data_IF_236279793028
#
_entry.id   IF_236279793028
#
_cell.length_a   1.000
_cell.length_b   1.000
_cell.length_c   1.000
_cell.angle_alpha   90.00
_cell.angle_beta   90.00
_cell.angle_gamma   90.00
#
_symmetry.space_group_name_H-M   'P 1'
#
loop_
_entity.id
_entity.type
_entity.pdbx_description
1 polymer ?
#
# COMPACT_ATOMS: atom_id res chain seq x y z
N UNK A 1 53.08 -28.61 28.78
CA UNK A 1 54.00 -28.01 29.23
C UNK A 1 55.85 -28.11 29.06
N UNK A 2 56.02 -27.11 29.04
CA UNK A 2 57.86 -26.94 28.96
C UNK A 2 58.20 -26.43 27.37
N UNK A 3 58.65 -25.32 27.34
CA UNK A 3 59.61 -25.12 26.19
C UNK A 3 59.28 -23.14 25.97
N UNK A 4 60.08 -22.19 26.85
CA UNK A 4 60.34 -20.66 26.98
C UNK A 4 61.32 -20.43 26.66
N UNK A 5 61.26 -19.44 25.48
CA UNK A 5 62.83 -19.28 24.94
C UNK A 5 62.65 -18.68 23.39
N UNK A 6 62.35 -17.13 23.00
CA UNK A 6 63.19 -15.63 23.68
C UNK A 6 63.75 -15.40 22.11
N UNK A 7 63.43 -14.13 21.89
CA UNK A 7 64.35 -13.14 21.43
C UNK A 7 64.01 -12.28 19.99
N UNK A 8 63.95 -11.27 20.06
CA UNK A 8 63.99 -9.74 19.24
C UNK A 8 64.04 -9.80 18.00
N UNK A 9 63.29 -8.55 17.16
CA UNK A 9 64.15 -7.07 17.32
C UNK A 9 63.13 -6.66 17.05
N UNK A 10 63.20 -4.80 18.27
CA UNK A 10 62.49 -3.90 17.99
C UNK A 10 62.85 -3.07 17.03
N UNK A 11 61.99 -1.87 16.55
CA UNK A 11 62.21 -0.78 15.96
C UNK A 11 61.02 -0.14 16.38
N UNK A 12 60.87 0.51 16.71
CA UNK A 12 59.95 1.78 17.15
C UNK A 12 60.27 3.10 16.36
N UNK A 13 59.82 4.07 15.83
CA UNK A 13 59.63 5.25 15.54
C UNK A 13 60.69 5.90 14.64
N UNK A 14 60.17 6.84 13.66
CA UNK A 14 60.55 8.16 13.28
C UNK A 14 59.12 8.92 12.84
N UNK A 15 58.92 9.65 14.17
CA UNK A 15 58.53 10.89 14.42
C UNK A 15 58.89 11.93 13.42
N UNK A 16 58.51 12.19 12.29
CA UNK A 16 58.18 13.79 12.74
C UNK A 16 57.27 14.67 11.99
N UNK A 17 56.53 15.74 12.36
CA UNK A 17 55.22 16.62 11.85
C UNK A 17 55.50 17.67 10.56
N UNK A 18 54.38 17.65 9.92
CA UNK A 18 54.24 19.51 8.95
C UNK A 18 53.27 19.72 9.16
N UNK A 19 53.14 20.32 10.13
CA UNK A 19 51.78 21.65 10.48
C UNK A 19 52.01 22.52 9.89
N UNK A 20 51.04 22.76 8.19
CA UNK A 20 50.99 24.08 8.02
C UNK A 20 49.96 24.56 8.13
N UNK A 21 49.82 25.91 9.32
CA UNK A 21 48.97 26.47 9.36
C UNK A 21 48.86 27.08 8.14
N UNK A 22 47.35 27.10 7.47
CA UNK A 22 47.17 28.08 6.23
C UNK A 22 45.62 28.71 6.17
N UNK A 23 45.35 29.10 7.35
CA UNK A 23 43.69 29.93 6.80
C UNK A 23 43.76 30.12 5.88
N UNK A 24 42.51 29.40 4.63
CA UNK A 24 42.14 29.51 3.37
C UNK A 24 41.15 29.04 3.66
N UNK A 25 39.86 29.69 3.61
CA UNK A 25 38.30 29.44 3.43
C UNK A 25 38.17 27.89 3.15
N UNK A 26 37.61 27.17 4.17
CA UNK A 26 36.36 26.01 4.04
C UNK A 26 36.01 26.35 3.87
N UNK A 27 36.14 24.91 2.21
CA UNK A 27 35.11 24.64 1.25
C UNK A 27 34.59 22.90 1.81
N UNK A 28 34.38 22.96 3.02
CA UNK A 28 33.42 21.61 3.40
C UNK A 28 32.00 21.72 3.27
N UNK A 29 32.02 20.97 1.55
CA UNK A 29 30.56 20.68 0.96
C UNK A 29 31.32 19.49 0.73
N UNK A 30 31.25 18.15 1.46
CA UNK A 30 30.95 16.88 0.51
C UNK A 30 29.46 16.88 0.05
N UNK A 31 29.59 16.94 -1.68
CA UNK A 31 28.86 17.00 -2.65
C UNK A 31 27.82 15.62 -2.69
N UNK A 32 26.78 15.75 -2.55
CA UNK A 32 25.80 14.71 -2.50
C UNK A 32 26.13 14.02 -3.74
N UNK A 33 26.46 12.75 -3.09
CA UNK A 33 26.68 11.46 -4.10
C UNK A 33 25.20 10.61 -4.44
N UNK A 34 24.98 11.04 -5.32
CA UNK A 34 23.74 9.43 -5.91
C UNK A 34 24.14 8.91 -7.03
N UNK A 35 23.70 7.39 -6.31
CA UNK A 35 24.10 6.30 -7.31
C UNK A 35 23.43 6.43 -8.44
N UNK A 36 24.12 5.84 -9.75
CA UNK A 36 23.42 6.14 -11.37
C UNK A 36 22.27 5.95 -11.47
N UNK A 37 21.12 6.82 -11.82
CA UNK A 37 19.62 5.81 -11.89
C UNK A 37 18.95 6.56 -11.04
N UNK A 38 19.29 7.23 -9.82
CA UNK A 38 18.69 7.46 -8.80
C UNK A 38 18.83 9.58 -8.90
N UNK A 39 17.49 9.49 -8.57
CA UNK A 39 17.27 10.80 -7.97
C UNK A 39 17.06 11.35 -6.66
N UNK A 40 16.95 12.04 -5.91
CA UNK A 40 16.72 12.61 -4.75
C UNK A 40 15.30 13.30 -4.37
N UNK A 41 14.62 12.82 -3.79
CA UNK A 41 13.43 13.62 -3.24
C UNK A 41 13.71 14.39 -1.94
N UNK A 42 13.96 13.19 -0.77
CA UNK A 42 14.48 14.30 0.52
C UNK A 42 15.91 13.77 0.48
N UNK A 43 17.03 14.63 1.25
CA UNK A 43 18.32 14.49 1.86
C UNK A 43 18.41 15.12 3.14
N UNK A 44 17.45 16.00 3.26
CA UNK A 44 17.31 16.66 4.35
C UNK A 44 19.15 17.32 5.03
N UNK A 45 19.45 17.58 3.96
CA UNK A 45 21.01 19.08 3.87
C UNK A 45 20.29 20.16 4.63
N UNK A 46 19.41 20.60 4.17
CA UNK A 46 18.41 21.93 4.74
C UNK A 46 17.21 21.71 5.41
N UNK A 47 16.81 22.80 6.20
CA UNK A 47 15.76 23.05 6.81
C UNK A 47 14.76 23.34 5.81
N UNK A 48 14.41 23.84 4.78
CA UNK A 48 13.90 23.91 3.69
C UNK A 48 13.40 22.59 3.14
N UNK A 49 13.76 21.60 3.23
CA UNK A 49 13.09 20.62 2.52
C UNK A 49 11.93 19.58 3.81
N UNK A 50 11.85 20.19 4.99
CA UNK A 50 10.90 19.83 5.71
C UNK A 50 9.52 20.73 5.73
N UNK A 51 9.76 21.77 4.51
CA UNK A 51 8.57 22.48 3.93
C UNK A 51 7.64 21.70 3.00
N UNK A 52 7.95 20.52 2.44
CA UNK A 52 7.60 18.73 2.19
C UNK A 52 7.29 18.17 3.01
N UNK A 53 7.17 18.37 4.41
CA UNK A 53 6.74 17.50 5.47
C UNK A 53 5.59 17.90 6.42
N UNK A 54 4.55 16.84 6.64
CA UNK A 54 3.72 16.90 7.40
C UNK A 54 3.61 15.49 8.67
N UNK A 55 3.18 15.94 9.75
CA UNK A 55 3.06 14.84 10.78
C UNK A 55 1.56 14.62 11.13
N UNK A 56 1.53 13.60 11.30
CA UNK A 56 -0.01 12.91 11.20
C UNK A 56 0.02 11.82 12.37
N UNK A 57 -1.16 11.75 13.12
CA UNK A 57 -1.22 11.21 14.47
C UNK A 57 -0.38 10.92 15.74
N UNK A 58 -0.42 12.43 16.01
CA UNK A 58 0.56 12.79 16.92
C UNK A 58 2.35 12.51 17.09
N UNK A 59 2.40 12.02 15.47
CA UNK A 59 4.05 11.92 15.11
C UNK A 59 4.92 12.45 16.68
N UNK A 60 4.72 13.42 16.84
CA UNK A 60 6.24 14.09 18.09
C UNK A 60 6.95 15.50 17.31
N UNK A 61 8.07 14.56 17.13
CA UNK A 61 9.15 15.41 17.01
C UNK A 61 9.85 14.91 15.66
N UNK A 62 10.54 16.27 14.53
CA UNK A 62 11.11 16.16 13.61
C UNK A 62 12.37 17.66 14.10
N UNK A 63 13.37 17.22 13.41
CA UNK A 63 14.75 18.18 13.41
C UNK A 63 16.13 17.65 12.17
N UNK A 64 16.70 18.54 11.59
CA UNK A 64 17.94 18.30 11.25
C UNK A 64 18.84 18.08 12.35
N UNK A 65 19.44 17.01 11.81
CA UNK A 65 20.85 16.61 12.47
C UNK A 65 21.85 16.53 11.85
N UNK A 66 23.44 17.11 12.17
CA UNK A 66 24.53 17.32 12.05
C UNK A 66 25.71 16.07 12.60
N UNK A 67 25.16 15.50 13.24
CA UNK A 67 26.38 14.78 13.73
C UNK A 67 26.67 13.46 12.67
N UNK A 68 28.00 13.58 12.32
CA UNK A 68 28.33 12.24 11.64
C UNK A 68 27.96 11.18 11.81
N UNK A 69 27.97 10.47 12.91
CA UNK A 69 27.17 9.57 13.04
C UNK A 69 26.05 9.12 12.10
N UNK A 70 25.24 9.89 12.30
CA UNK A 70 23.85 10.02 12.30
C UNK A 70 23.83 10.11 10.29
N UNK A 71 24.59 10.55 10.03
CA UNK A 71 24.64 11.03 8.18
C UNK A 71 25.36 9.81 7.52
N UNK A 72 24.19 9.43 6.30
CA UNK A 72 24.85 8.28 5.31
C UNK A 72 25.65 9.73 4.45
N UNK A 73 24.98 10.39 4.33
CA UNK A 73 25.50 11.45 2.65
C UNK A 73 25.42 12.77 3.15
N UNK A 74 26.28 13.25 2.53
CA UNK A 74 26.29 14.79 2.50
C UNK A 74 26.53 15.35 4.17
N UNK A 75 25.88 16.10 4.83
CA UNK A 75 26.27 17.06 6.02
C UNK A 75 24.84 16.63 6.83
N UNK A 76 24.02 16.57 6.54
CA UNK A 76 22.55 16.61 7.07
C UNK A 76 21.84 14.75 6.87
N UNK A 77 20.89 14.86 8.02
CA UNK A 77 20.05 14.13 8.11
C UNK A 77 18.61 14.03 9.26
N UNK A 78 17.54 13.54 8.87
CA UNK A 78 16.49 14.02 9.68
C UNK A 78 16.18 13.15 10.98
N UNK A 79 16.09 13.45 12.02
CA UNK A 79 16.39 13.23 12.95
C UNK A 79 14.69 13.14 13.69
N UNK A 80 14.16 12.04 13.84
CA UNK A 80 12.90 11.44 14.36
C UNK A 80 12.47 11.03 15.24
N UNK A 81 11.96 11.67 16.32
CA UNK A 81 11.37 11.40 17.41
C UNK A 81 9.78 10.62 17.76
N UNK A 82 9.50 9.80 17.01
CA UNK A 82 7.67 9.29 16.90
C UNK A 82 7.17 9.15 18.32
N UNK A 83 6.29 9.59 18.70
CA UNK A 83 5.33 8.97 19.63
C UNK A 83 4.44 8.62 19.85
N UNK A 84 3.23 8.88 18.60
CA UNK A 84 2.01 8.56 18.68
C UNK A 84 1.00 8.42 20.16
N UNK A 85 1.65 9.34 21.15
CA UNK A 85 1.16 8.97 22.65
C UNK A 85 -0.53 9.78 22.63
N UNK A 86 -1.48 9.21 22.62
CA UNK A 86 -2.68 9.83 22.90
C UNK A 86 -3.88 9.32 22.24
N UNK A 87 -3.81 8.49 20.85
CA UNK A 87 -4.53 7.72 20.38
C UNK A 87 -4.87 6.16 21.15
N UNK A 88 -5.87 5.95 21.24
CA UNK A 88 -6.79 4.99 21.79
C UNK A 88 -6.62 4.01 20.93
N UNK A 89 -6.72 3.90 19.73
CA UNK A 89 -6.70 2.53 18.42
C UNK A 89 -5.20 2.84 17.90
N UNK A 90 -4.83 1.40 17.91
CA UNK A 90 -3.51 0.86 17.55
C UNK A 90 -3.86 1.15 16.04
N UNK A 91 -4.53 1.57 14.90
CA UNK A 91 -4.46 1.65 13.76
C UNK A 91 -3.94 3.15 13.42
N UNK A 92 -4.46 3.83 14.44
CA UNK A 92 -3.49 5.36 14.35
C UNK A 92 -2.12 5.53 14.41
N UNK A 93 -1.39 5.08 13.39
CA UNK A 93 0.52 5.01 13.38
C UNK A 93 0.63 6.69 13.40
N UNK A 94 1.43 6.58 14.46
CA UNK A 94 2.27 8.61 14.34
C UNK A 94 3.19 8.29 12.93
N UNK A 95 2.76 8.97 12.11
CA UNK A 95 3.14 9.07 10.51
C UNK A 95 3.89 10.29 10.36
N UNK A 96 4.90 10.43 9.71
CA UNK A 96 5.69 11.26 8.71
C UNK A 96 5.10 11.26 7.23
N UNK A 97 3.94 12.00 6.49
CA UNK A 97 4.11 12.58 5.38
C UNK A 97 4.56 13.25 4.87
N UNK A 98 5.67 12.96 3.47
CA UNK A 98 6.04 13.44 2.34
C UNK A 98 5.77 13.50 1.67
N UNK A 99 5.64 14.90 1.07
CA UNK A 99 5.08 15.81 -0.16
C UNK A 99 5.99 15.64 -1.28
N UNK A 100 6.77 15.12 -1.88
CA UNK A 100 7.53 15.23 -2.99
C UNK A 100 7.70 16.65 -3.83
N UNK A 101 6.69 16.90 -4.46
CA UNK A 101 5.91 17.60 -5.14
C UNK A 101 6.49 19.20 -4.49
N UNK A 102 5.96 19.59 -3.06
CA UNK A 102 6.39 20.85 -2.66
C UNK A 102 7.94 20.68 -2.21
N UNK A 103 8.76 19.84 -2.55
CA UNK A 103 10.03 20.15 -3.12
C UNK A 103 10.41 20.56 -4.70
N UNK A 104 9.57 19.63 -5.42
CA UNK A 104 9.80 20.47 -6.69
C UNK A 104 9.03 19.19 -7.61
N UNK A 105 7.99 20.19 -8.22
CA UNK A 105 6.68 19.85 -9.10
C UNK A 105 7.04 18.30 -9.50
N UNK A 106 8.27 18.06 -10.76
CA UNK A 106 8.69 17.40 -10.71
C UNK A 106 8.91 15.81 -10.04
N UNK A 107 9.25 15.67 -9.01
CA UNK A 107 8.82 14.78 -7.97
C UNK A 107 7.66 14.14 -7.69
N UNK A 108 6.25 14.78 -8.36
CA UNK A 108 4.90 14.06 -8.35
C UNK A 108 5.25 13.01 -9.36
N UNK A 109 6.05 12.80 -10.53
CA UNK A 109 6.08 11.74 -11.39
C UNK A 109 6.67 10.76 -10.93
N UNK A 110 5.96 9.29 -10.85
CA UNK A 110 6.92 8.35 -10.69
C UNK A 110 6.15 7.31 -12.04
N UNK A 111 5.77 7.50 -13.07
CA UNK A 111 5.52 6.83 -14.19
C UNK A 111 6.91 5.96 -14.53
N UNK A 112 8.00 6.41 -14.25
CA UNK A 112 9.26 5.91 -14.66
C UNK A 112 9.95 4.79 -13.10
N UNK A 113 9.43 5.25 -12.18
CA UNK A 113 9.79 5.03 -10.60
C UNK A 113 10.01 3.39 -10.71
N UNK A 114 11.22 3.02 -10.40
CA UNK A 114 11.41 1.17 -10.37
C UNK A 114 10.69 0.95 -8.41
N UNK A 115 11.43 2.30 -8.07
CA UNK A 115 11.69 1.90 -6.28
C UNK A 115 11.90 2.63 -5.50
N UNK A 116 11.60 3.33 -4.77
CA UNK A 116 11.75 4.33 -3.28
C UNK A 116 12.96 3.36 -2.61
N UNK A 117 14.00 4.29 -2.16
CA UNK A 117 14.94 3.89 -1.35
C UNK A 117 15.19 4.42 0.16
N UNK A 118 15.11 4.66 0.78
CA UNK A 118 15.57 5.22 1.96
C UNK A 118 16.21 4.42 3.21
N UNK A 119 17.26 5.43 3.51
CA UNK A 119 18.08 4.69 5.03
C UNK A 119 17.47 5.27 5.99
N UNK A 120 17.34 4.29 7.03
CA UNK A 120 17.23 4.68 8.65
C UNK A 120 17.59 3.88 9.85
N UNK A 121 18.35 4.88 10.50
CA UNK A 121 19.10 4.21 11.59
C UNK A 121 18.25 4.06 12.86
N UNK A 122 17.69 3.44 13.39
CA UNK A 122 17.26 2.87 14.22
C UNK A 122 18.48 3.18 16.06
N UNK A 123 18.07 4.05 16.66
CA UNK A 123 19.12 4.62 17.73
C UNK A 123 18.61 3.38 19.02
N UNK A 124 17.46 2.47 19.31
CA UNK A 124 17.17 1.80 20.51
C UNK A 124 18.29 0.82 20.52
N UNK A 125 18.39 0.13 21.63
CA UNK A 125 19.03 -1.39 21.97
C UNK A 125 18.20 -2.05 21.25
N UNK A 126 17.07 -2.36 20.95
CA UNK A 126 16.27 -3.57 20.23
C UNK A 126 15.54 -3.24 18.86
N UNK A 127 15.39 -4.62 18.42
CA UNK A 127 14.60 -4.35 17.25
C UNK A 127 13.50 -3.66 16.87
N UNK A 128 13.25 -2.88 16.40
CA UNK A 128 12.00 -1.71 15.87
C UNK A 128 11.56 -2.32 14.13
N UNK A 129 10.02 -1.39 14.04
CA UNK A 129 9.40 -2.17 13.12
C UNK A 129 9.32 -0.49 12.43
N UNK A 130 8.71 -0.44 10.88
CA UNK A 130 8.21 0.70 10.74
C UNK A 130 7.84 0.76 9.22
N UNK A 131 6.97 1.39 8.80
CA UNK A 131 6.29 0.68 7.71
C UNK A 131 5.83 1.92 6.98
N UNK A 132 5.95 1.89 5.26
CA UNK A 132 5.86 2.52 4.29
C UNK A 132 4.87 2.23 3.03
N UNK A 133 4.43 3.01 2.42
CA UNK A 133 3.51 3.27 2.20
C UNK A 133 3.35 4.91 0.66
N UNK A 134 3.03 4.56 -0.55
CA UNK A 134 2.60 5.22 -0.99
C UNK A 134 1.09 5.71 -1.32
N UNK A 135 1.03 7.31 -1.81
CA UNK A 135 -0.60 7.89 -1.72
C UNK A 135 -0.45 8.17 -3.46
N UNK A 136 -1.05 7.58 -4.00
CA UNK A 136 -1.54 7.83 -5.30
C UNK A 136 -2.76 8.22 -5.92
N UNK A 137 -2.75 9.06 -6.77
CA UNK A 137 -3.59 9.33 -7.63
C UNK A 137 -4.58 8.34 -8.05
N UNK A 138 -6.03 8.55 -7.91
CA UNK A 138 -7.01 6.77 -8.70
C UNK A 138 -8.01 8.13 -8.78
N UNK A 139 -8.41 7.42 -10.19
CA UNK A 139 -10.20 8.13 -10.44
C UNK A 139 -10.72 8.76 -9.62
N UNK A 140 -10.14 9.73 -9.46
CA UNK A 140 -11.11 11.20 -8.84
C UNK A 140 -10.60 11.04 -7.25
N UNK A 141 -9.65 10.15 -6.34
CA UNK A 141 -9.35 10.39 -4.84
C UNK A 141 -7.84 9.98 -5.36
N UNK A 142 -7.42 9.76 -3.71
CA UNK A 142 -6.22 9.65 -3.22
C UNK A 142 -5.57 8.04 -2.69
N UNK A 143 -5.43 6.90 -3.21
CA UNK A 143 -5.60 5.57 -2.40
C UNK A 143 -4.10 5.13 -2.22
N UNK A 144 -3.94 4.48 -1.01
CA UNK A 144 -2.70 4.38 -0.74
C UNK A 144 -2.16 3.05 -1.40
N UNK A 145 -1.79 2.42 -1.23
CA UNK A 145 -0.53 1.52 -2.17
C UNK A 145 -0.41 0.55 -0.88
N UNK A 146 -0.10 -0.89 -1.12
CA UNK A 146 0.06 -1.71 -0.03
C UNK A 146 1.18 -1.02 0.73
N UNK A 147 1.20 -1.21 2.58
CA UNK A 147 1.99 -0.98 3.27
C UNK A 147 3.21 -1.90 3.66
N UNK A 148 4.43 -1.76 3.32
CA UNK A 148 5.38 -2.95 3.73
C UNK A 148 5.83 -2.01 5.01
N UNK A 149 6.25 -3.19 5.73
CA UNK A 149 7.13 -3.38 6.52
C UNK A 149 8.48 -3.81 7.10
N UNK A 150 9.22 -2.99 7.55
CA UNK A 150 10.92 -3.05 7.72
C UNK A 150 11.40 -3.50 8.96
N UNK A 151 12.09 -4.68 9.50
CA UNK A 151 12.37 -4.55 10.74
C UNK A 151 14.01 -4.14 10.61
N UNK A 152 13.86 -2.82 11.72
CA UNK A 152 15.50 -2.02 11.98
C UNK A 152 16.11 -2.76 13.10
N UNK A 153 16.99 -3.15 12.71
CA UNK A 153 17.78 -3.71 13.75
C UNK A 153 18.67 -2.86 14.86
N UNK A 154 18.90 -2.92 16.11
CA UNK A 154 19.19 -2.09 17.14
C UNK A 154 20.65 -1.49 17.00
N UNK A 155 20.45 -0.02 17.43
CA UNK A 155 21.79 0.94 16.93
C UNK A 155 22.38 0.75 15.36
N UNK A 156 21.51 0.30 14.54
CA UNK A 156 21.95 0.10 13.09
C UNK A 156 21.20 0.56 12.21
N UNK A 157 21.57 1.23 10.79
CA UNK A 157 21.23 1.98 9.56
C UNK A 157 20.50 0.67 8.80
N UNK A 158 19.53 0.81 8.38
CA UNK A 158 18.98 -0.24 7.85
C UNK A 158 18.49 0.70 6.20
N UNK A 159 18.99 -0.13 5.32
CA UNK A 159 18.22 0.33 3.46
C UNK A 159 17.02 -0.23 3.32
N UNK A 160 16.33 0.25 3.45
CA UNK A 160 14.73 0.04 3.08
C UNK A 160 14.46 0.29 1.48
N UNK A 161 13.67 -0.78 1.08
CA UNK A 161 13.38 -0.37 -0.78
C UNK A 161 11.69 -1.28 -0.77
N UNK A 162 11.30 -0.16 -0.99
CA UNK A 162 10.18 0.05 -1.62
C UNK A 162 9.94 -0.29 -2.92
N UNK A 163 9.95 -1.47 -3.43
CA UNK A 163 9.56 -1.68 -5.12
C UNK A 163 8.01 -1.47 -5.58
N UNK A 164 7.89 -0.99 -6.49
CA UNK A 164 6.96 -0.15 -7.05
C UNK A 164 6.78 -1.67 -8.58
N UNK A 165 5.21 -2.35 -8.38
CA UNK A 165 4.87 -3.18 -9.12
C UNK A 165 4.09 -2.38 -10.56
N UNK A 166 4.73 -1.89 -11.34
CA UNK A 166 4.02 -0.87 -11.65
C UNK A 166 3.18 -1.53 -12.87
N UNK A 167 3.95 -2.73 -13.65
CA UNK A 167 2.88 -3.28 -14.41
C UNK A 167 1.90 -3.93 -13.99
N UNK A 168 2.01 -3.90 -12.66
CA UNK A 168 0.46 -4.47 -11.92
C UNK A 168 -0.35 -3.48 -11.29
N UNK A 169 0.30 -2.46 -10.93
CA UNK A 169 -0.57 -1.49 -9.75
C UNK A 169 -1.33 -0.03 -10.91
N UNK A 170 -0.36 -0.20 -12.15
CA UNK A 170 -1.16 0.90 -12.76
C UNK A 170 -2.26 0.52 -13.50
N UNK A 171 -3.09 -0.54 -13.14
CA UNK A 171 -4.60 -0.23 -13.30
C UNK A 171 -5.37 0.24 -12.47
N UNK A 172 -4.55 0.58 -11.61
CA UNK A 172 -5.61 1.09 -10.03
C UNK A 172 -4.93 2.68 -10.10
N UNK A 173 -3.36 3.11 -10.26
CA UNK A 173 -2.73 4.24 -9.27
C UNK A 173 -2.70 4.76 -10.91
N UNK A 174 -2.67 6.27 -10.93
CA UNK A 174 -1.85 6.94 -12.02
C UNK A 174 -0.41 7.25 -10.75
N UNK A 175 0.40 6.87 -11.57
CA UNK A 175 1.79 7.32 -11.03
C UNK A 175 2.29 8.24 -11.45
N UNK A 176 1.83 9.17 -12.42
CA UNK A 176 2.37 10.68 -13.14
C UNK A 176 1.94 11.81 -11.88
N UNK A 177 1.07 11.10 -10.53
CA UNK A 177 0.59 12.07 -9.78
C UNK A 177 0.45 11.38 -8.54
N UNK A 178 2.66 11.66 -7.72
CA UNK A 178 2.29 11.02 -6.50
C UNK A 178 2.13 12.15 -5.79
N UNK A 179 0.80 11.76 -4.82
CA UNK A 179 0.74 12.84 -3.71
C UNK A 179 1.57 12.85 -2.68
N UNK A 180 1.64 11.34 -1.73
CA UNK A 180 2.61 11.60 -1.11
C UNK A 180 3.14 10.17 -0.92
N UNK A 181 4.42 9.97 0.58
CA UNK A 181 4.57 9.01 1.02
C UNK A 181 4.39 8.91 2.59
N UNK A 182 3.88 7.64 3.11
CA UNK A 182 4.37 7.81 4.58
C UNK A 182 4.67 6.77 5.10
N UNK A 183 5.79 7.41 6.05
CA UNK A 183 6.43 6.48 6.98
C UNK A 183 5.90 6.78 8.40
N UNK A 184 5.95 5.42 8.53
CA UNK A 184 4.64 5.05 9.98
C UNK A 184 5.63 4.53 10.96
N UNK A 185 5.62 4.43 11.88
CA UNK A 185 6.16 3.81 13.10
C UNK A 185 5.00 3.21 14.70
N UNK A 186 5.07 2.45 15.38
CA UNK A 186 4.82 1.81 15.91
C UNK A 186 4.10 2.72 17.49
N UNK A 187 3.28 2.85 17.62
CA UNK A 187 2.75 4.02 18.70
C UNK A 187 3.09 3.73 20.01
N UNK A 188 3.91 4.57 21.17
CA UNK A 188 4.28 4.75 22.25
C UNK A 188 3.49 5.00 23.29
N UNK A 189 3.23 4.06 24.46
CA UNK A 189 2.29 4.05 25.22
C UNK A 189 3.35 4.96 26.18
N UNK A 190 2.56 5.45 27.39
CA UNK A 190 2.90 6.65 27.93
C UNK A 190 4.00 5.91 28.68
N UNK A 191 4.16 4.55 29.19
CA UNK A 191 5.28 3.88 30.08
C UNK A 191 6.87 3.83 28.90
N UNK A 192 6.70 3.61 27.44
CA UNK A 192 7.70 3.27 26.40
C UNK A 192 8.61 3.90 26.83
N UNK A 193 9.72 3.63 26.27
CA UNK A 193 10.56 4.25 26.01
C UNK A 193 11.01 5.26 24.71
N UNK A 194 10.85 6.67 24.38
CA UNK A 194 11.17 7.67 23.37
C UNK A 194 12.16 6.86 22.47
N UNK A 195 12.21 6.56 21.32
CA UNK A 195 13.06 6.13 20.02
C UNK A 195 13.26 6.82 19.20
N UNK A 196 14.60 7.42 19.04
CA UNK A 196 15.08 8.18 17.88
C UNK A 196 15.14 7.26 17.18
N UNK A 197 15.25 7.85 15.31
CA UNK A 197 15.41 7.74 14.33
C UNK A 197 16.09 8.63 13.75
N UNK A 198 16.92 7.79 12.56
CA UNK A 198 17.62 9.05 11.62
C UNK A 198 17.39 8.64 10.06
N UNK A 199 16.30 9.56 9.70
CA UNK A 199 15.94 8.95 8.26
C UNK A 199 17.23 9.67 7.50
N UNK A 200 17.54 9.18 6.29
CA UNK A 200 18.84 9.79 5.04
C UNK A 200 18.10 9.13 3.99
N UNK A 201 18.31 9.86 3.12
CA UNK A 201 18.78 9.35 1.14
C UNK A 201 17.40 8.92 0.76
N UNK A 202 16.02 9.66 0.81
CA UNK A 202 15.17 9.27 0.41
C UNK A 202 15.32 9.39 -1.22
N UNK A 203 15.31 8.23 -1.70
CA UNK A 203 15.42 8.38 -3.01
C UNK A 203 14.39 7.56 -4.26
N UNK A 204 14.78 7.97 -5.41
CA UNK A 204 13.67 6.98 -6.58
C UNK A 204 14.98 6.78 -7.33
N UNK A 205 14.65 5.48 -8.04
CA UNK A 205 15.71 4.79 -8.98
C UNK A 205 14.22 4.87 -10.04
N UNK A 206 14.68 5.46 -11.44
CA UNK A 206 14.06 5.60 -12.41
C UNK A 206 14.41 4.46 -13.01
N UNK A 207 13.65 4.06 -13.78
CA UNK A 207 13.81 2.79 -15.54
C UNK A 207 14.55 4.24 -16.87
N UNK A 208 14.86 3.98 -17.70
CA UNK A 208 14.91 4.22 -18.63
C UNK A 208 13.68 5.30 -19.66
N UNK A 209 13.11 3.86 -19.69
CA UNK A 209 12.00 4.07 -20.67
C UNK A 209 10.56 3.99 -19.90
N UNK A 210 9.79 4.65 -20.40
CA UNK A 210 8.07 4.18 -19.74
C UNK A 210 8.24 2.91 -19.08
N UNK A 211 7.60 2.61 -17.82
CA UNK A 211 6.65 1.40 -17.86
C UNK A 211 5.22 1.39 -18.39
N UNK A 212 4.88 0.35 -18.47
CA UNK A 212 3.38 -0.01 -19.09
C UNK A 212 2.56 -1.55 -18.73
N UNK A 213 1.69 -1.32 -18.03
CA UNK A 213 0.73 -1.90 -17.52
C UNK A 213 0.67 -3.58 -18.18
N UNK A 214 0.58 -4.17 -17.32
CA UNK A 214 0.56 -6.18 -18.36
C UNK A 214 -0.76 -5.72 -18.94
N UNK A 215 -1.09 -6.03 -20.16
CA UNK A 215 -2.51 -5.99 -20.79
C UNK A 215 -3.64 -6.83 -20.18
N UNK A 216 -4.27 -6.23 -19.48
CA UNK A 216 -6.02 -7.26 -19.61
C UNK A 216 -6.36 -8.30 -20.69
N UNK A 217 -6.48 -9.36 -20.76
CA UNK A 217 -6.86 -10.25 -21.51
C UNK A 217 -7.86 -11.30 -20.71
N UNK A 218 -9.42 -11.23 -21.14
CA UNK A 218 -10.25 -12.27 -20.82
C UNK A 218 -10.47 -13.51 -21.91
N UNK A 219 -11.01 -14.74 -21.07
CA UNK A 219 -11.42 -15.08 -22.13
C UNK A 219 -13.15 -15.34 -22.33
N UNK A 220 -13.81 -15.85 -22.70
CA UNK A 220 -14.79 -16.32 -23.22
C UNK A 220 -16.28 -15.89 -21.89
N UNK A 221 -16.60 -14.58 -21.65
CA UNK A 221 -17.40 -14.87 -20.59
C UNK A 221 -16.60 -14.36 -19.18
N UNK A 222 -15.07 -14.39 -19.48
CA UNK A 222 -14.57 -14.16 -18.38
C UNK A 222 -14.86 -12.57 -17.59
N UNK A 223 -14.83 -12.33 -16.08
CA UNK A 223 -14.47 -11.45 -15.83
C UNK A 223 -12.98 -11.22 -14.77
N UNK A 224 -12.95 -12.40 -13.84
CA UNK A 224 -11.93 -12.96 -13.25
C UNK A 224 -11.76 -14.26 -12.39
N UNK A 225 -10.96 -15.41 -12.82
CA UNK A 225 -10.67 -16.34 -12.26
C UNK A 225 -9.95 -16.35 -11.42
N UNK A 226 -8.59 -15.92 -11.04
CA UNK A 226 -7.62 -15.26 -10.46
C UNK A 226 -6.62 -16.20 -10.94
N UNK A 227 -6.26 -16.49 -11.81
CA UNK A 227 -5.51 -17.37 -12.37
C UNK A 227 -4.35 -17.04 -12.93
N UNK A 228 -4.24 -15.80 -13.17
CA UNK A 228 -3.21 -14.91 -14.14
C UNK A 228 -2.49 -14.25 -12.79
N UNK A 229 -1.71 -14.34 -12.21
CA UNK A 229 -1.28 -13.30 -11.37
C UNK A 229 -1.42 -11.74 -11.17
N UNK A 230 -1.60 -11.09 -11.98
CA UNK A 230 -2.21 -10.14 -12.70
C UNK A 230 -3.48 -9.39 -11.78
N UNK A 231 -4.62 -10.56 -12.35
CA UNK A 231 -5.90 -10.52 -11.31
C UNK A 231 -5.40 -9.83 -9.93
N UNK A 232 -5.26 -10.27 -9.58
CA UNK A 232 -5.33 -9.62 -8.04
C UNK A 232 -5.06 -8.51 -7.45
N UNK A 233 -4.42 -7.78 -8.65
CA UNK A 233 -3.94 -6.23 -8.58
C UNK A 233 -5.36 -5.41 -9.65
N UNK A 234 -6.50 -6.38 -10.00
CA UNK A 234 -7.23 -5.84 -10.59
C UNK A 234 -8.35 -4.92 -9.99
N UNK A 235 -8.39 -5.24 -8.35
CA UNK A 235 -9.12 -5.24 -7.10
C UNK A 235 -8.35 -4.16 -5.99
N UNK A 236 -8.84 -3.07 -5.55
CA UNK A 236 -8.66 -2.63 -4.89
C UNK A 236 -9.88 -2.19 -3.77
N UNK A 237 -9.33 -1.97 -2.12
CA UNK A 237 -9.75 -2.02 -1.39
C UNK A 237 -10.63 -0.13 -0.70
N UNK A 238 -11.60 -0.36 -0.58
CA UNK A 238 -11.65 1.00 0.00
C UNK A 238 -12.98 0.80 0.93
N UNK A 239 -14.05 2.34 1.47
CA UNK A 239 -14.86 1.59 2.10
C UNK A 239 -15.72 3.67 2.30
N UNK A 240 -16.86 3.62 2.98
CA UNK A 240 -17.53 4.74 3.78
C UNK A 240 -17.24 4.19 5.41
N UNK A 241 -17.08 5.20 5.73
CA UNK A 241 -17.06 5.51 7.35
C UNK A 241 -15.81 5.40 7.90
N UNK A 242 -15.78 4.88 9.54
CA UNK A 242 -14.06 4.73 9.47
C UNK A 242 -13.59 3.32 9.34
N UNK A 243 -13.87 2.55 8.21
CA UNK A 243 -13.61 1.04 7.67
C UNK A 243 -11.91 0.66 7.63
N UNK A 244 -11.07 1.70 7.77
CA UNK A 244 -9.46 1.48 7.89
C UNK A 244 -9.04 0.32 9.00
N UNK A 245 -9.64 0.35 9.64
CA UNK A 245 -9.70 -0.88 10.68
C UNK A 245 -10.02 -2.07 10.25
N UNK A 246 -10.68 -2.36 9.17
CA UNK A 246 -11.78 -3.30 9.02
C UNK A 246 -11.32 -3.64 7.49
N UNK A 247 -10.48 -3.13 6.75
CA UNK A 247 -10.17 -3.11 5.56
C UNK A 247 -9.31 -5.25 5.76
N UNK A 248 -10.05 -5.85 4.92
CA UNK A 248 -9.50 -7.54 4.89
C UNK A 248 -8.00 -7.66 4.01
N UNK A 249 -7.27 -8.08 5.07
CA UNK A 249 -6.25 -9.23 4.24
C UNK A 249 -6.97 -10.07 3.22
N UNK A 250 -6.19 -9.62 1.93
CA UNK A 250 -6.48 -10.11 0.52
C UNK A 250 -5.55 -10.80 -0.16
N UNK A 251 -5.85 -12.10 -0.34
CA UNK A 251 -4.29 -13.42 -0.82
C UNK A 251 -5.15 -14.45 -1.77
N UNK A 252 -3.84 -14.90 -3.03
CA UNK A 252 -4.55 -15.74 -3.57
C UNK A 252 -4.29 -17.26 -2.88
N UNK A 253 -5.86 -17.93 -3.16
CA UNK A 253 -5.65 -19.27 -2.18
C UNK A 253 -5.47 -20.14 -3.36
N UNK A 254 -4.64 -21.50 -3.08
CA UNK A 254 -4.17 -22.45 -3.89
C UNK A 254 -4.45 -23.46 -3.29
N UNK A 255 -5.54 -23.74 -1.76
CA UNK A 255 -5.77 -25.10 -1.17
C UNK A 255 -6.99 -25.08 -2.08
N UNK A 256 -7.21 -26.44 -2.75
CA UNK A 256 -8.30 -27.01 -4.13
C UNK A 256 -9.60 -27.31 -3.10
N UNK A 257 -9.72 -26.67 -1.75
CA UNK A 257 -11.10 -27.32 -0.77
C UNK A 257 -11.65 -25.78 -0.95
N UNK A 258 -11.00 -24.97 -1.09
CA UNK A 258 -11.51 -23.55 -1.32
C UNK A 258 -11.28 -23.08 -2.91
N UNK A 259 -11.75 -23.96 -4.41
CA UNK A 259 -11.24 -23.53 -5.48
C UNK A 259 -12.42 -24.04 -5.77
N UNK A 260 -13.59 -23.07 -6.38
CA UNK A 260 -14.62 -23.84 -7.24
C UNK A 260 -14.42 -24.11 -8.69
N UNK A 261 -13.11 -23.19 -9.58
CA UNK A 261 -13.09 -23.58 -10.75
C UNK A 261 -11.44 -22.88 -10.83
N UNK A 262 -10.48 -24.13 -11.86
CA UNK A 262 -9.15 -23.75 -12.06
C UNK A 262 -8.56 -24.46 -10.78
N UNK A 263 -7.07 -23.83 -10.61
CA UNK A 263 -6.37 -24.06 -9.33
C UNK A 263 -5.90 -22.95 -8.04
N UNK A 264 -7.30 -21.82 -8.59
CA UNK A 264 -6.64 -20.34 -7.55
C UNK A 264 -7.98 -20.24 -7.42
N UNK A 265 -8.29 -19.31 -6.03
CA UNK A 265 -9.89 -18.44 -5.78
C UNK A 265 -9.14 -16.79 -4.45
N UNK A 266 -9.81 -16.06 -4.56
CA UNK A 266 -9.28 -14.80 -3.88
C UNK A 266 -10.34 -15.54 -2.93
N UNK A 267 -8.86 -15.50 -1.16
CA UNK A 267 -8.79 -15.32 -0.05
C UNK A 267 -9.25 -13.88 0.60
N UNK A 268 -10.52 -13.57 1.14
CA UNK A 268 -10.72 -12.60 1.69
C UNK A 268 -10.38 -13.01 3.30
N UNK A 269 -9.54 -12.68 4.57
CA UNK A 269 -9.76 -12.72 5.39
C UNK A 269 -10.19 -11.34 6.31
N UNK A 270 -11.35 -11.27 6.47
CA UNK A 270 -12.14 -10.07 6.83
C UNK A 270 -12.16 -10.36 8.54
N UNK A 271 -11.44 -9.25 9.07
CA UNK A 271 -11.03 -8.85 10.70
C UNK A 271 -12.69 -8.31 11.24
N UNK A 272 -12.73 -8.95 12.76
CA UNK A 272 -13.89 -8.60 13.50
C UNK A 272 -14.08 -7.20 13.60
N UNK A 273 -15.30 -7.34 14.02
CA UNK A 273 -15.74 -5.35 14.22
C UNK A 273 -15.63 -4.82 15.68
N UNK A 274 -16.23 -3.73 15.78
CA UNK A 274 -16.32 -3.54 16.88
C UNK A 274 -18.25 -3.07 17.17
N UNK A 275 -18.89 -2.88 18.50
CA UNK A 275 -20.63 -2.69 18.44
C UNK A 275 -20.65 -1.95 17.69
N UNK A 276 -20.52 -0.65 17.58
CA UNK A 276 -21.03 1.06 17.22
C UNK A 276 -20.18 1.29 15.95
N UNK A 277 -19.72 0.39 14.97
CA UNK A 277 -19.02 1.23 13.82
C UNK A 277 -19.76 1.08 12.69
N UNK A 278 -20.63 1.99 11.79
CA UNK A 278 -21.44 1.92 10.57
C UNK A 278 -20.21 2.03 9.88
N UNK A 279 -19.34 1.46 9.55
CA UNK A 279 -19.12 1.75 7.94
C UNK A 279 -19.15 0.44 7.09
N UNK A 280 -18.75 0.61 6.01
CA UNK A 280 -19.00 -0.56 4.84
C UNK A 280 -17.61 -0.33 3.86
N UNK A 281 -16.70 -1.30 3.51
CA UNK A 281 -15.87 -1.99 3.20
C UNK A 281 -16.56 -2.31 1.72
N UNK A 282 -16.08 -1.72 0.90
CA UNK A 282 -15.84 -1.93 -1.09
C UNK A 282 -14.61 -2.83 -1.32
N UNK A 283 -14.76 -3.66 -1.69
CA UNK A 283 -13.55 -4.66 -2.58
C UNK A 283 -13.75 -3.76 -4.19
N UNK A 284 -13.36 -3.31 -4.75
CA UNK A 284 -13.79 -2.39 -6.43
C UNK A 284 -12.72 -3.01 -7.22
N UNK A 285 -13.72 -3.34 -8.18
CA UNK A 285 -12.83 -4.15 -9.74
C UNK A 285 -11.92 -2.50 -10.16
N UNK A 286 -11.10 -2.39 -11.00
CA UNK A 286 -10.74 -1.60 -11.23
C UNK A 286 -11.24 -0.70 -12.90
N UNK A 287 -11.17 0.18 -12.84
CA UNK A 287 -11.60 1.06 -14.29
C UNK A 287 -11.37 0.01 -15.49
N UNK A 288 -10.29 0.16 -15.97
CA UNK A 288 -9.85 -0.66 -16.71
C UNK A 288 -10.23 -1.81 -17.19
N UNK A 289 -10.58 -2.68 -15.88
CA UNK A 289 -11.53 -3.95 -16.54
C UNK A 289 -12.94 -3.79 -16.53
N UNK A 290 -13.38 -2.58 -16.07
CA UNK A 290 -14.73 -1.84 -16.16
C UNK A 290 -14.92 -1.63 -17.36
N UNK A 291 -14.25 -1.20 -18.28
CA UNK A 291 -13.92 -0.69 -19.78
C UNK A 291 -14.23 -1.59 -20.34
N UNK A 292 -13.06 -2.36 -19.87
CA UNK A 292 -12.77 -3.93 -21.23
C UNK A 292 -13.85 -4.84 -21.23
N UNK A 293 -15.13 -4.97 -20.31
CA UNK A 293 -16.05 -5.96 -20.04
C UNK A 293 -17.25 -5.42 -20.76
N UNK A 294 -17.30 -4.22 -21.08
CA UNK A 294 -18.25 -2.99 -21.90
C UNK A 294 -19.80 -3.28 -21.79
N UNK A 295 -20.14 -3.34 -20.11
CA UNK A 295 -21.64 -4.09 -19.88
C UNK A 295 -22.50 -3.03 -21.23
N UNK A 296 -22.12 -1.99 -21.91
CA UNK A 296 -23.34 -1.62 -22.51
C UNK A 296 -23.15 -2.45 -23.93
N UNK A 297 -21.99 -3.04 -24.49
CA UNK A 297 -22.35 -3.95 -25.36
C UNK A 297 -22.60 -5.45 -25.28
N UNK A 298 -22.72 -5.74 -23.85
CA UNK A 298 -23.38 -6.70 -23.46
C UNK A 298 -24.65 -6.87 -23.45
N UNK A 299 -25.45 -6.00 -22.78
CA UNK A 299 -26.91 -5.75 -22.97
C UNK A 299 -27.67 -6.05 -21.52
N UNK A 300 -28.51 -6.13 -21.49
CA UNK A 300 -29.30 -6.82 -20.35
C UNK A 300 -29.57 -8.34 -20.74
N UNK A 301 -29.18 -8.74 -21.88
CA UNK A 301 -29.21 -11.05 -21.78
C UNK A 301 -28.03 -11.29 -20.76
N UNK A 302 -27.38 -10.29 -20.10
CA UNK A 302 -26.22 -11.57 -19.23
C UNK A 302 -26.39 -10.62 -17.88
N UNK A 303 -26.12 -11.75 -16.91
CA UNK A 303 -25.94 -11.62 -15.50
C UNK A 303 -23.99 -12.17 -14.88
N UNK A 304 -23.87 -11.15 -14.09
CA UNK A 304 -22.65 -11.20 -13.88
C UNK A 304 -22.58 -12.49 -12.51
N UNK A 305 -21.71 -13.52 -12.23
CA UNK A 305 -22.01 -14.46 -11.49
C UNK A 305 -20.67 -14.96 -11.18
N UNK A 306 -20.14 -15.37 -9.97
CA UNK A 306 -19.39 -15.87 -9.03
C UNK A 306 -19.60 -16.76 -8.24
N UNK A 307 -19.09 -17.15 -8.01
CA UNK A 307 -18.55 -18.70 -7.02
C UNK A 307 -18.02 -17.78 -5.42
N UNK A 308 -19.02 -18.09 -4.22
CA UNK A 308 -18.76 -17.82 -3.01
C UNK A 308 -18.69 -19.24 -2.34
N UNK A 309 -17.48 -18.79 -1.13
CA UNK A 309 -17.56 -19.58 -0.12
C UNK A 309 -17.13 -19.24 1.34
N UNK A 310 -18.08 -19.68 2.24
CA UNK A 310 -17.48 -18.72 3.40
C UNK A 310 -17.01 -19.89 4.18
N UNK A 311 -16.10 -19.35 4.88
CA UNK A 311 -15.46 -20.55 6.05
C UNK A 311 -15.38 -20.56 7.50
N UNK A 312 -16.81 -19.86 7.72
CA UNK A 312 -16.94 -19.74 8.77
C UNK A 312 -18.19 -20.62 9.75
N UNK A 313 -18.60 -20.86 10.81
CA UNK A 313 -19.48 -21.05 11.33
C UNK A 313 -20.67 -20.49 11.33
N UNK A 314 -20.66 -19.35 10.56
CA UNK A 314 -21.67 -18.34 11.11
C UNK A 314 -22.10 -17.66 9.64
N UNK A 315 -23.25 -17.01 9.45
CA UNK A 315 -23.91 -16.96 8.32
C UNK A 315 -23.27 -15.45 8.41
N UNK A 316 -22.19 -14.85 6.79
CA UNK A 316 -21.68 -13.42 6.44
C UNK A 316 -22.96 -13.02 5.50
N UNK A 317 -22.62 -11.72 5.25
CA UNK A 317 -23.48 -10.95 4.21
C UNK A 317 -22.69 -10.05 3.68
N UNK A 318 -23.42 -10.24 2.33
CA UNK A 318 -21.42 -9.48 1.45
C UNK A 318 -22.88 -9.43 0.22
N UNK A 319 -22.76 -8.22 -0.54
CA UNK A 319 -23.27 -7.56 -1.55
C UNK A 319 -22.77 -7.51 -2.88
N UNK A 320 -22.83 -7.62 -4.02
CA UNK A 320 -22.41 -7.67 -5.06
C UNK A 320 -22.69 -6.41 -5.70
N UNK A 321 -22.16 -5.35 -6.44
CA UNK A 321 -23.23 -4.06 -6.64
C UNK A 321 -22.23 -3.59 -7.83
N UNK A 322 -22.86 -3.29 -8.70
CA UNK A 322 -22.66 -1.93 -10.36
C UNK A 322 -23.12 -0.71 -9.87
N UNK A 323 -21.98 -0.09 -10.20
CA UNK A 323 -22.19 1.57 -10.01
C UNK A 323 -22.41 2.31 -11.19
N UNK A 324 -22.57 3.50 -11.18
CA UNK A 324 -22.22 4.49 -12.00
C UNK A 324 -22.32 5.86 -10.48
N UNK A 325 -22.23 7.38 -11.04
CA UNK A 325 -21.52 8.31 -10.58
C UNK A 325 -23.25 8.76 -9.36
N UNK A 326 -24.28 8.04 -9.72
CA UNK A 326 -25.71 9.06 -9.05
C UNK A 326 -26.17 7.55 -8.96
N UNK A 327 -25.91 6.53 -9.39
CA UNK A 327 -27.38 5.07 -9.68
C UNK A 327 -26.23 3.97 -9.01
N UNK A 328 -26.79 2.84 -8.53
CA UNK A 328 -26.35 1.68 -7.93
C UNK A 328 -27.39 0.76 -8.09
N UNK A 329 -26.90 -0.42 -8.19
CA UNK A 329 -28.08 -1.82 -8.22
C UNK A 329 -27.21 -2.66 -7.16
N UNK A 330 -27.70 -3.20 -6.29
CA UNK A 330 -26.72 -3.65 -4.98
C UNK A 330 -27.78 -5.28 -5.56
N UNK A 331 -27.11 -6.52 -5.15
CA UNK A 331 -27.60 -7.66 -4.74
C UNK A 331 -26.88 -8.30 -3.80
N UNK A 332 -28.02 -8.58 -2.34
CA UNK A 332 -27.20 -9.09 -1.11
C UNK A 332 -27.25 -10.48 -1.26
N UNK A 333 -26.28 -11.07 -0.99
CA UNK A 333 -25.88 -12.47 -0.92
C UNK A 333 -25.48 -13.27 0.54
N UNK A 334 -26.31 -14.26 1.05
CA UNK A 334 -25.96 -14.81 2.25
C UNK A 334 -25.57 -16.42 2.21
N UNK A 335 -24.14 -16.44 1.48
CA UNK A 335 -23.81 -18.39 1.45
C UNK A 335 -24.04 -18.56 2.80
N UNK A 336 -24.29 -20.06 2.65
CA UNK A 336 -24.31 -21.01 3.56
C UNK A 336 -23.15 -21.25 3.96
N UNK A 337 -22.60 -21.68 5.48
CA UNK A 337 -21.57 -21.89 6.00
C UNK A 337 -20.81 -23.39 5.22
N UNK A 338 -19.71 -23.21 5.38
CA UNK A 338 -18.63 -24.04 4.93
C UNK A 338 -19.25 -24.90 3.36
N UNK A 339 -19.93 -23.98 2.33
CA UNK A 339 -20.21 -24.40 1.27
C UNK A 339 -20.62 -24.04 0.10
N UNK A 340 -20.06 -24.17 -1.03
CA UNK A 340 -19.87 -23.26 -2.10
C UNK A 340 -21.38 -22.88 -3.09
N UNK A 341 -21.54 -21.85 -2.78
CA UNK A 341 -22.98 -20.87 -3.51
C UNK A 341 -22.68 -20.27 -4.76
N UNK A 342 -23.25 -20.46 -5.80
CA UNK A 342 -23.23 -19.17 -6.97
C UNK A 342 -24.38 -17.83 -6.49
N UNK A 343 -23.60 -16.59 -6.77
CA UNK A 343 -24.17 -16.20 -6.49
C UNK A 343 -24.51 -15.00 -8.04
N UNK A 344 -25.63 -14.29 -8.36
CA UNK A 344 -25.73 -13.64 -9.45
C UNK A 344 -26.48 -12.29 -8.86
N UNK A 345 -25.57 -11.01 -10.15
CA UNK A 345 -26.22 -9.84 -10.25
C UNK A 345 -26.89 -10.04 -11.58
N UNK A 346 -27.98 -9.33 -11.72
CA UNK A 346 -28.25 -9.42 -13.50
C UNK A 346 -28.70 -7.98 -13.72
N UNK A 347 -28.16 -7.68 -15.05
CA UNK A 347 -27.38 -6.56 -15.81
C UNK A 347 -29.52 -6.44 -16.31
N UNK A 348 -30.31 -6.98 -16.65
CA UNK A 348 -31.85 -6.74 -16.46
C UNK A 348 -32.12 -6.01 -15.45
N UNK A 349 -32.43 -6.45 -14.61
CA UNK A 349 -32.53 -5.74 -13.19
C UNK A 349 -32.17 -4.70 -13.16
N UNK A 350 -30.75 -4.63 -12.90
CA UNK A 350 -29.99 -3.30 -12.62
C UNK A 350 -30.13 -2.29 -13.91
N UNK A 351 -30.58 -2.45 -15.16
CA UNK A 351 -31.11 -1.59 -16.01
C UNK A 351 -32.61 -1.12 -15.34
N UNK A 352 -33.15 -2.28 -15.27
CA UNK A 352 -35.08 -1.90 -14.63
C UNK A 352 -35.12 -1.07 -13.64
N UNK A 353 -33.95 -1.24 -12.85
CA UNK A 353 -33.73 -0.45 -11.78
C UNK A 353 -33.68 0.94 -11.47
N UNK A 354 -32.72 1.25 -12.77
CA UNK A 354 -32.52 2.48 -12.61
C UNK A 354 -32.40 2.86 -14.60
N UNK A 355 -33.86 3.40 -15.10
CA UNK A 355 -34.01 3.40 -16.14
C UNK A 355 -33.68 4.55 -16.47
N UNK A 356 -33.45 4.46 -18.04
CA UNK A 356 -32.91 6.16 -19.00
C UNK A 356 -34.24 6.79 -19.21
N UNK A 357 -33.55 7.75 -19.27
CA UNK A 357 -35.11 8.75 -19.76
C UNK A 357 -34.74 8.71 -21.00
N UNK A 358 -35.61 9.07 -22.13
CA UNK A 358 -35.23 9.38 -23.66
C UNK A 358 -34.41 10.40 -23.94
N UNK A 359 -33.37 10.09 -24.70
CA UNK A 359 -31.96 10.86 -24.80
C UNK A 359 -30.97 10.30 -23.99
N UNK A 360 -30.91 9.74 -22.67
CA UNK A 360 -30.03 10.14 -21.92
C UNK A 360 -29.55 8.54 -21.86
N UNK A 361 -28.00 8.56 -21.47
CA UNK A 361 -27.22 7.18 -21.95
C UNK A 361 -28.37 6.27 -20.48
N UNK A 362 -27.78 4.83 -21.59
CA UNK A 362 -28.55 3.72 -20.42
C UNK A 362 -27.78 3.75 -19.12
N UNK A 363 -28.21 3.09 -18.15
CA UNK A 363 -27.66 2.48 -16.81
C UNK A 363 -25.86 1.46 -17.41
N UNK A 364 -26.09 0.73 -18.03
CA UNK A 364 -25.36 -0.09 -18.36
C UNK A 364 -24.11 0.91 -19.08
N UNK A 365 -24.24 2.08 -19.85
CA UNK A 365 -23.03 2.58 -20.34
C UNK A 365 -22.63 3.21 -19.35
N UNK A 366 -23.46 3.63 -18.31
CA UNK A 366 -22.58 4.46 -17.12
C UNK A 366 -21.78 3.64 -16.20
N UNK A 367 -22.24 2.46 -16.35
CA UNK A 367 -21.50 1.50 -14.97
C UNK A 367 -19.90 1.87 -15.26
N UNK A 368 -19.58 2.54 -14.02
CA UNK A 368 -18.01 2.34 -13.97
C UNK A 368 -17.05 1.66 -12.53
N UNK A 369 -17.91 1.21 -12.17
CA UNK A 369 -17.84 0.16 -10.64
C UNK A 369 -18.54 -0.80 -10.99
N UNK A 370 -17.67 -2.33 -10.90
CA UNK A 370 -18.20 -3.56 -10.07
C UNK A 370 -17.29 -3.23 -8.69
N UNK A 371 -18.65 -3.81 -7.90
CA UNK A 371 -17.90 -3.97 -6.48
C UNK A 371 -18.41 -5.58 -5.78
N UNK A 372 -17.77 -5.77 -4.36
CA UNK A 372 -17.95 -6.57 -3.65
C UNK A 372 -18.05 -6.00 -2.51
N UNK A 373 -19.14 -5.63 -1.37
CA UNK A 373 -19.13 -4.46 -0.37
C UNK A 373 -19.63 -5.57 0.91
N UNK A 374 -19.26 -5.38 2.31
CA UNK A 374 -19.45 -6.10 3.68
C UNK A 374 -19.71 -4.72 3.94
N UNK A 375 -20.81 -5.15 5.12
CA UNK A 375 -21.03 -3.90 6.08
C UNK A 375 -21.30 -4.70 7.23
N UNK A 376 -21.51 -3.87 9.12
CA UNK A 376 -21.79 -5.00 9.87
C UNK A 376 -20.90 -5.64 10.04
N UNK A 377 -19.71 -5.49 10.50
CA UNK A 377 -18.84 -6.70 11.12
C UNK A 377 -19.05 -6.93 12.22
N UNK A 378 -18.76 -8.43 12.10
CA UNK A 378 -19.17 -9.67 13.34
C UNK A 378 -18.83 -9.72 14.50
N UNK A 379 -19.20 -9.38 15.36
CA UNK A 379 -18.75 -9.37 16.72
C UNK A 379 -17.70 -8.43 16.90
N UNK A 380 -16.86 -8.95 18.14
CA UNK A 380 -16.11 -7.85 19.22
C UNK A 380 -14.65 -8.54 19.07
N UNK A 381 -14.51 -10.12 18.51
CA UNK A 381 -13.70 -10.84 19.00
C UNK A 381 -13.04 -11.85 17.76
N UNK A 382 -11.35 -12.25 18.06
CA UNK A 382 -10.85 -12.66 16.63
C UNK A 382 -11.76 -14.10 16.89
N UNK A 383 -12.57 -14.46 17.08
CA UNK A 383 -13.52 -15.25 16.78
C UNK A 383 -14.38 -15.33 16.22
N UNK A 384 -15.18 -13.71 15.64
CA UNK A 384 -16.06 -13.29 14.84
C UNK A 384 -15.38 -13.02 13.26
N UNK A 385 -13.72 -13.40 13.22
CA UNK A 385 -13.29 -12.90 12.10
C UNK A 385 -13.73 -14.01 11.36
N UNK A 386 -13.81 -13.26 9.82
CA UNK A 386 -14.46 -14.21 8.84
C UNK A 386 -13.30 -14.71 7.39
N UNK A 387 -13.08 -15.93 7.27
CA UNK A 387 -12.33 -16.01 6.10
C UNK A 387 -13.39 -16.59 4.98
N UNK A 388 -13.53 -15.94 4.10
CA UNK A 388 -14.44 -15.85 2.75
C UNK A 388 -13.75 -16.12 1.72
N UNK A 389 -13.91 -16.69 0.47
CA UNK A 389 -13.35 -16.85 -0.52
C UNK A 389 -14.32 -16.89 -2.11
N UNK A 390 -13.46 -16.24 -2.89
CA UNK A 390 -14.30 -15.96 -4.26
C UNK A 390 -13.60 -16.43 -5.32
N UNK A 391 -14.53 -17.17 -6.28
CA UNK A 391 -13.90 -17.62 -7.70
C UNK A 391 -15.18 -17.58 -8.37
N UNK A 392 -13.98 -17.97 -9.79
CA UNK A 392 -15.14 -17.56 -11.09
C UNK A 392 -15.81 -17.05 -10.95
N UNK A 393 -15.45 -15.37 -11.47
CA UNK A 393 -16.42 -14.18 -11.54
C UNK A 393 -16.34 -14.10 -13.18
N UNK A 394 -17.74 -14.16 -13.39
CA UNK A 394 -18.24 -14.14 -14.76
C UNK A 394 -19.48 -13.90 -15.86
N UNK A 395 -19.37 -13.87 -16.70
CA UNK A 395 -20.57 -13.09 -17.22
C UNK A 395 -21.32 -14.64 -18.09
N UNK A 396 -22.50 -14.68 -17.41
CA UNK A 396 -23.64 -16.02 -17.99
C UNK A 396 -24.62 -15.58 -18.47
N UNK A 397 -24.70 -15.74 -20.22
CA UNK A 397 -26.09 -15.64 -20.47
C UNK A 397 -27.58 -15.59 -19.46
N UNK A 398 -28.14 -14.62 -19.53
CA UNK A 398 -29.37 -14.76 -18.56
C UNK A 398 -30.31 -16.32 -18.42
N UNK A 399 -30.42 -17.40 -17.78
CA UNK A 399 -31.06 -17.88 -17.73
C UNK A 399 -32.85 -17.73 -17.81
N UNK A 400 -33.45 -18.13 -18.67
CA UNK A 400 -35.13 -17.68 -18.95
C UNK A 400 -35.90 -18.27 -17.58
#
# INVERSE_FOLDING_TARGET
>A
MKGAGKIFCVLMLALQPMLAAGCASGETGETLSLPEGYRSLFNFEEYAEFGGVMQKNYFGKYSINTDGRYVKNGVGSAKLEPCGEGYADPYSRPALVMYPAKIAAENADFSKAERVVFDLYNTSDESKVCYFSLGVASSGDVLETEVMTYVLPPKAWSKCVYEIEYEKLAYIYDFTSLEYMSLEFDGLTPSDARTAYYLDNVLVKDTEEKREPTPIVLGEGEVCDFEADYQRYLLYVTGYGAYTPYVPEITVNTDPRFVSSGEKSLKLHIPHGTENESCYVRIMFCEALIEKLDFASLGEDYDIVFDLYNDSDSAFHIESDVRSENKFYAVAHTPTPKKWVECRLSLAEAAAKNPAKEGEPSFLSLINSYEITYGNFAGSSAADDKDIYIDNIRLEPRSN
#
